data_IF_504975110401
#
_entry.id   IF_504975110401
#
_cell.length_a   1.000
_cell.length_b   1.000
_cell.length_c   1.000
_cell.angle_alpha   90.00
_cell.angle_beta   90.00
_cell.angle_gamma   90.00
#
_symmetry.space_group_name_H-M   'P 1'
#
loop_
_entity.id
_entity.type
_entity.pdbx_description
1 polymer ?
#
# COMPACT_ATOMS: atom_id res chain seq x y z
N UNK A 1 0.11 -8.42 25.41
CA UNK A 1 0.89 -9.18 24.06
C UNK A 1 -0.23 -8.65 22.64
N UNK A 2 0.57 -7.98 21.61
CA UNK A 2 -0.34 -8.08 20.65
C UNK A 2 0.19 -8.96 18.91
N UNK A 3 -1.06 -9.80 18.99
CA UNK A 3 -0.50 -10.56 17.95
C UNK A 3 -0.57 -10.23 16.51
N UNK A 4 0.21 -10.37 15.31
CA UNK A 4 0.19 -9.42 14.66
C UNK A 4 1.59 -10.11 13.47
N UNK A 5 1.64 -9.73 12.31
CA UNK A 5 2.47 -9.96 11.30
C UNK A 5 3.52 -8.29 11.18
N UNK A 6 4.80 -9.15 10.74
CA UNK A 6 5.97 -7.59 11.03
C UNK A 6 5.83 -7.13 9.32
N UNK A 7 5.82 -6.25 8.76
CA UNK A 7 6.12 -5.46 7.80
C UNK A 7 7.59 -6.57 7.27
N UNK A 8 7.60 -6.53 5.44
CA UNK A 8 8.77 -7.25 4.84
C UNK A 8 9.09 -8.72 5.82
N UNK A 9 8.61 -8.96 6.53
CA UNK A 9 8.81 -10.68 6.78
C UNK A 9 8.08 -11.73 6.41
N UNK A 10 8.64 -12.82 6.06
CA UNK A 10 8.20 -13.88 4.87
C UNK A 10 7.58 -14.55 6.16
N UNK A 11 6.19 -15.00 6.48
CA UNK A 11 5.61 -16.15 7.20
C UNK A 11 4.90 -17.15 6.06
N UNK A 12 4.73 -18.44 6.60
CA UNK A 12 4.32 -19.90 6.48
C UNK A 12 3.20 -19.66 7.07
N UNK A 13 2.64 -20.38 5.55
CA UNK A 13 1.17 -21.26 5.31
C UNK A 13 1.53 -22.48 5.34
N UNK A 14 0.10 -23.48 5.34
CA UNK A 14 0.61 -24.72 5.44
C UNK A 14 0.65 -25.20 3.49
N UNK A 15 0.86 -25.89 3.32
CA UNK A 15 1.05 -26.42 1.37
C UNK A 15 2.33 -25.77 0.83
N UNK A 16 3.11 -25.31 1.47
CA UNK A 16 4.49 -24.04 0.86
C UNK A 16 3.81 -22.91 0.60
N UNK A 17 3.00 -22.42 1.22
CA UNK A 17 2.65 -21.41 0.66
C UNK A 17 3.37 -20.17 1.92
N UNK A 18 3.63 -19.09 1.26
CA UNK A 18 4.29 -18.01 2.11
C UNK A 18 3.37 -16.88 1.38
N UNK A 19 3.56 -15.97 2.88
CA UNK A 19 3.37 -14.12 2.27
C UNK A 19 4.21 -13.35 3.10
N UNK A 20 4.33 -12.69 2.44
CA UNK A 20 4.93 -11.37 2.90
C UNK A 20 4.19 -9.96 3.09
N UNK A 21 4.04 -8.98 4.28
CA UNK A 21 3.32 -7.57 4.02
C UNK A 21 4.52 -6.47 3.89
N UNK A 22 3.73 -5.88 3.12
CA UNK A 22 4.17 -4.21 2.47
C UNK A 22 3.89 -3.59 2.88
N UNK A 23 4.24 -2.00 3.65
CA UNK A 23 3.22 -0.98 3.58
C UNK A 23 2.66 -0.30 2.39
N UNK A 24 1.30 -0.22 2.37
CA UNK A 24 0.50 0.79 1.31
C UNK A 24 0.43 2.31 1.39
N UNK A 25 1.11 2.31 2.80
CA UNK A 25 0.79 3.57 2.88
C UNK A 25 -0.30 4.88 2.38
N UNK A 26 -1.65 4.07 2.94
CA UNK A 26 -3.07 4.15 2.62
C UNK A 26 -3.55 4.69 4.13
N UNK A 27 -3.24 4.10 4.89
CA UNK A 27 -4.28 4.73 6.30
C UNK A 27 -2.63 3.74 7.41
N UNK A 28 -2.44 3.86 8.60
CA UNK A 28 -1.82 3.41 9.58
C UNK A 28 -2.43 1.88 9.42
N UNK A 29 -1.06 1.22 9.65
CA UNK A 29 -1.21 -0.48 9.51
C UNK A 29 -1.36 -0.90 7.81
N UNK A 30 -1.59 -0.19 7.37
CA UNK A 30 -1.96 -0.52 5.57
C UNK A 30 -0.93 -1.19 5.15
N UNK A 31 -1.69 -2.00 4.34
CA UNK A 31 -0.40 -3.37 3.38
C UNK A 31 -1.36 -3.58 2.18
N UNK A 32 0.07 -4.17 1.44
CA UNK A 32 -0.28 -4.96 0.42
C UNK A 32 0.23 -6.39 1.31
N UNK A 33 -0.30 -7.21 0.42
CA UNK A 33 -0.01 -8.85 0.62
C UNK A 33 0.47 -9.34 -0.81
N UNK A 34 1.75 -10.03 -0.74
CA UNK A 34 2.68 -10.68 -1.65
C UNK A 34 2.41 -12.44 -1.25
N UNK A 35 1.96 -13.17 -1.96
CA UNK A 35 1.81 -14.65 -1.77
C UNK A 35 2.67 -15.36 -2.48
N UNK A 36 3.40 -16.18 -1.95
CA UNK A 36 4.27 -16.58 -2.68
C UNK A 36 3.96 -18.25 -2.94
N UNK A 37 4.30 -19.22 -4.15
CA UNK A 37 3.90 -20.44 -3.94
C UNK A 37 5.31 -20.65 -4.37
N UNK A 38 5.85 -22.50 -4.99
CA UNK A 38 6.92 -22.44 -5.48
C UNK A 38 7.36 -22.19 -6.38
N UNK A 39 6.71 -22.20 -7.61
CA UNK A 39 7.05 -21.36 -8.70
C UNK A 39 6.00 -20.10 -9.30
N UNK A 40 5.23 -19.48 -8.56
CA UNK A 40 4.15 -18.61 -8.91
C UNK A 40 4.24 -17.91 -8.03
N UNK A 41 4.06 -16.20 -8.16
CA UNK A 41 3.29 -15.19 -6.59
C UNK A 41 2.59 -14.12 -7.43
N UNK A 42 2.06 -13.76 -6.45
CA UNK A 42 0.60 -12.83 -6.75
C UNK A 42 0.94 -11.57 -5.65
N UNK A 43 0.96 -10.60 -6.00
CA UNK A 43 0.71 -9.29 -5.16
C UNK A 43 -0.77 -9.22 -5.27
N UNK A 44 -1.56 -9.08 -3.94
CA UNK A 44 -2.60 -7.66 -4.00
C UNK A 44 -2.27 -6.27 -2.91
N UNK A 45 -2.58 -5.51 -3.94
CA UNK A 45 -1.84 -4.09 -3.50
C UNK A 45 -3.03 -3.78 -2.22
N UNK A 46 -4.21 -3.79 -1.91
CA UNK A 46 -5.11 -3.53 -1.05
C UNK A 46 -5.22 -2.11 -1.98
N UNK A 47 -5.61 -1.22 -0.89
CA UNK A 47 -5.69 0.00 -1.04
C UNK A 47 -4.18 1.22 -1.48
N UNK A 48 -4.02 1.72 -1.83
CA UNK A 48 -2.35 2.30 -2.10
C UNK A 48 -2.29 3.83 -1.75
N UNK A 49 -1.47 4.33 -0.38
CA UNK A 49 -1.72 5.68 -0.44
C UNK A 49 -0.96 6.41 -1.33
N UNK A 50 -1.22 8.01 -1.68
CA UNK A 50 -0.40 9.14 -2.53
C UNK A 50 0.94 9.34 -1.29
N UNK A 51 2.28 9.36 -2.53
CA UNK A 51 2.89 9.01 -1.64
C UNK A 51 2.97 11.03 -0.94
N UNK A 52 3.95 11.03 -0.28
CA UNK A 52 3.99 12.68 0.62
C UNK A 52 3.03 12.89 1.57
N UNK A 53 2.28 11.94 1.79
CA UNK A 53 1.24 11.93 3.04
C UNK A 53 1.64 11.80 4.47
N UNK A 54 1.28 13.34 5.16
CA UNK A 54 1.58 13.40 6.39
C UNK A 54 1.40 11.96 7.21
N UNK A 55 2.38 11.87 8.22
CA UNK A 55 2.08 10.98 9.20
C UNK A 55 2.29 9.73 8.70
N UNK A 56 1.67 9.05 7.30
CA UNK A 56 2.64 8.15 6.92
C UNK A 56 3.49 7.68 6.09
N UNK A 57 3.87 6.42 6.35
CA UNK A 57 5.24 6.01 5.53
C UNK A 57 4.35 5.69 4.06
N UNK A 58 5.49 6.20 3.10
CA UNK A 58 5.35 5.58 1.66
C UNK A 58 5.50 4.17 1.33
N UNK A 59 4.39 3.80 0.44
CA UNK A 59 4.44 2.53 0.14
C UNK A 59 5.38 2.00 -0.16
N UNK A 60 5.76 1.16 0.39
CA UNK A 60 7.04 0.13 0.18
C UNK A 60 6.69 -0.72 -1.62
N UNK A 61 7.48 -0.58 -2.30
CA UNK A 61 7.89 -1.27 -3.32
C UNK A 61 7.74 -2.79 -3.14
N UNK A 62 6.76 -3.89 -4.31
CA UNK A 62 6.91 -5.06 -3.65
C UNK A 62 7.57 -5.93 -4.18
N UNK A 63 8.43 -6.70 -4.18
CA UNK A 63 9.33 -7.66 -5.31
C UNK A 63 8.61 -8.14 -6.44
N UNK A 64 9.37 -8.61 -7.13
CA UNK A 64 8.83 -8.94 -8.84
C UNK A 64 7.79 -10.35 -8.52
N UNK A 65 6.50 -9.94 -9.28
CA UNK A 65 6.31 -10.88 -9.07
C UNK A 65 4.70 -11.60 -10.44
N UNK A 66 4.49 -12.59 -10.57
CA UNK A 66 3.59 -13.23 -11.74
C UNK A 66 2.71 -12.81 -12.23
N UNK A 67 1.81 -12.25 -11.01
CA UNK A 67 0.51 -11.58 -11.16
C UNK A 67 0.13 -10.43 -10.08
N UNK A 68 -0.45 -9.30 -10.44
CA UNK A 68 -0.23 -8.04 -10.02
C UNK A 68 -1.89 -7.94 -10.00
N UNK A 69 -2.72 -8.09 -8.91
CA UNK A 69 -4.01 -7.65 -8.58
C UNK A 69 -4.15 -6.04 -7.77
N UNK A 70 -3.91 -5.05 -8.33
CA UNK A 70 -4.25 -3.66 -8.06
C UNK A 70 -5.45 -2.88 -8.41
N UNK A 71 -5.57 -2.23 -7.37
CA UNK A 71 -6.44 -1.25 -6.89
C UNK A 71 -6.70 -0.42 -8.34
N UNK A 72 -7.93 -0.08 -8.40
CA UNK A 72 -7.80 0.83 -9.46
C UNK A 72 -8.96 2.45 -9.39
N UNK A 73 -9.49 2.70 -7.72
CA UNK A 73 -9.64 3.64 -7.39
C UNK A 73 -9.53 5.52 -8.03
N UNK A 74 -8.13 5.43 -8.74
CA UNK A 74 -8.12 6.30 -9.65
C UNK A 74 -7.84 6.17 -10.86
N UNK A 75 -7.38 5.08 -11.25
CA UNK A 75 -7.22 4.56 -12.54
C UNK A 75 -7.37 5.45 -13.96
N UNK A 76 -8.10 6.29 -13.95
CA UNK A 76 -8.83 7.48 -14.89
C UNK A 76 -8.33 8.97 -15.00
N UNK A 77 -7.90 8.95 -13.72
CA UNK A 77 -7.45 10.74 -12.88
C UNK A 77 -5.67 10.72 -12.50
N UNK A 78 -5.36 11.71 -12.54
CA UNK A 78 -3.92 12.06 -12.00
C UNK A 78 -4.53 12.79 -10.78
N UNK A 79 -3.35 13.31 -9.76
CA UNK A 79 -3.42 13.68 -8.67
C UNK A 79 -3.25 15.12 -8.77
N UNK A 80 -3.72 15.89 -8.73
CA UNK A 80 -3.48 17.42 -8.74
C UNK A 80 -1.97 17.95 -7.39
N UNK A 81 -1.75 18.77 -7.71
CA UNK A 81 -0.36 19.08 -6.99
C UNK A 81 -0.89 19.18 -5.50
N UNK A 82 -0.25 18.68 -4.31
CA UNK A 82 -1.13 18.91 -3.03
C UNK A 82 -0.96 20.54 -2.67
N UNK A 83 0.52 20.90 -2.75
CA UNK A 83 0.52 22.33 -2.17
C UNK A 83 -0.50 23.22 -2.79
N UNK A 84 -1.16 23.37 -3.82
CA UNK A 84 -2.22 23.62 -4.51
C UNK A 84 -3.66 23.56 -3.71
N UNK A 85 -4.08 22.12 -3.17
CA UNK A 85 -5.07 21.36 -2.82
C UNK A 85 -5.08 22.29 -1.24
N UNK A 86 -3.77 22.52 -0.53
CA UNK A 86 -3.64 22.93 1.00
C UNK A 86 -4.08 24.39 0.35
N UNK A 87 -3.24 25.27 -0.13
CA UNK A 87 -3.91 26.63 -0.67
C UNK A 87 -5.19 26.86 -0.91
N UNK A 88 -5.76 26.06 -1.48
CA UNK A 88 -7.33 26.08 -1.74
C UNK A 88 -8.37 25.82 -0.46
N UNK A 89 -7.70 24.70 0.15
CA UNK A 89 -8.74 24.39 1.72
C UNK A 89 -8.56 25.77 2.55
N UNK A 90 -6.64 26.27 2.39
CA UNK A 90 -6.66 27.59 3.74
C UNK A 90 -7.57 28.67 3.11
N UNK A 91 -7.86 28.80 1.60
CA UNK A 91 -8.70 30.38 1.91
C UNK A 91 -9.90 29.64 1.99
N UNK A 92 -10.45 29.05 2.18
CA UNK A 92 -11.78 28.57 2.33
C UNK A 92 -12.37 28.37 3.88
N UNK A 93 -10.99 27.85 4.56
CA UNK A 93 -11.18 28.13 6.09
C UNK A 93 -11.22 29.55 6.91
N UNK A 94 -10.24 30.26 6.23
CA UNK A 94 -10.21 31.73 6.75
C UNK A 94 -11.20 32.71 6.58
N UNK A 95 -12.46 32.07 6.81
CA UNK A 95 -13.61 33.65 6.71
C UNK A 95 -13.33 33.77 8.11
#
# INVERSE_FOLDING_TARGET
MSWGFEFNERFSLKKGIHFKLGRAGHILGSCFVQISLKDYSVVFSGDLGPKNTPILCEPDIPDPCDLLVLESTYGDSFHGDRTKRIKQLNNWVKF
#
